data_IF_634037539509
#
_entry.id   IF_634037539509
#
_cell.length_a   1.000
_cell.length_b   1.000
_cell.length_c   1.000
_cell.angle_alpha   90.00
_cell.angle_beta   90.00
_cell.angle_gamma   90.00
#
_symmetry.space_group_name_H-M   'P 1'
#
loop_
_entity.id
_entity.type
_entity.pdbx_description
1 polymer ?
#
# COMPACT_ATOMS: atom_id res chain seq x y z
N UNK A 1 13.25 -15.20 -52.04
CA UNK A 1 12.32 -15.95 -51.13
C UNK A 1 12.97 -16.35 -49.52
N UNK A 2 13.80 -17.37 -50.13
CA UNK A 2 14.52 -18.17 -48.90
C UNK A 2 14.94 -17.26 -47.38
N UNK A 3 16.12 -16.10 -48.33
CA UNK A 3 16.51 -15.29 -47.33
C UNK A 3 15.37 -14.19 -46.49
N UNK A 4 14.43 -13.89 -47.02
CA UNK A 4 13.27 -12.91 -46.77
C UNK A 4 12.60 -13.77 -45.54
N UNK A 5 12.49 -15.04 -45.84
CA UNK A 5 11.49 -16.10 -45.24
C UNK A 5 13.18 -16.00 -43.43
N UNK A 6 13.64 -16.08 -43.75
CA UNK A 6 15.09 -16.50 -42.89
C UNK A 6 15.02 -15.12 -41.87
N UNK A 7 15.08 -13.60 -42.70
CA UNK A 7 15.44 -12.60 -41.88
C UNK A 7 14.06 -12.39 -40.94
N UNK A 8 12.93 -13.04 -41.40
CA UNK A 8 11.44 -12.81 -41.12
C UNK A 8 11.39 -13.58 -39.39
N UNK A 9 12.04 -14.77 -40.01
CA UNK A 9 11.88 -15.75 -38.74
C UNK A 9 13.35 -15.53 -37.61
N UNK A 10 14.65 -14.68 -38.09
CA UNK A 10 15.38 -14.49 -37.21
C UNK A 10 14.58 -12.85 -36.33
N UNK A 11 13.97 -11.76 -36.67
CA UNK A 11 13.16 -11.43 -35.96
C UNK A 11 12.18 -11.41 -35.26
N UNK A 12 11.43 -12.37 -35.34
CA UNK A 12 9.99 -12.98 -34.68
C UNK A 12 11.14 -13.68 -33.05
N UNK A 13 12.00 -14.75 -33.34
CA UNK A 13 13.12 -14.93 -32.13
C UNK A 13 13.64 -13.78 -31.42
N UNK A 14 13.69 -12.78 -31.83
CA UNK A 14 14.40 -11.70 -31.28
C UNK A 14 14.03 -10.63 -30.56
N UNK A 15 12.38 -11.11 -31.03
CA UNK A 15 11.59 -10.04 -29.59
C UNK A 15 11.82 -10.46 -28.62
N UNK A 16 11.54 -8.95 -27.89
CA UNK A 16 11.37 -9.58 -26.23
C UNK A 16 10.59 -10.05 -26.36
N UNK A 17 9.89 -11.14 -25.60
CA UNK A 17 8.04 -11.64 -24.86
C UNK A 17 8.27 -10.70 -23.72
N UNK A 18 7.30 -9.69 -24.34
CA UNK A 18 6.80 -8.81 -23.42
C UNK A 18 5.60 -9.43 -22.99
N UNK A 19 5.95 -10.01 -21.01
CA UNK A 19 4.77 -10.62 -20.78
C UNK A 19 4.41 -9.57 -20.09
N UNK A 20 2.56 -8.71 -20.65
CA UNK A 20 1.97 -8.13 -19.57
C UNK A 20 1.02 -9.57 -19.13
N UNK A 21 0.97 -9.62 -17.52
CA UNK A 21 -0.02 -9.77 -16.88
C UNK A 21 -1.44 -10.40 -17.75
N UNK A 22 -2.08 -10.87 -17.80
CA UNK A 22 -3.32 -10.83 -18.55
C UNK A 22 -4.20 -10.15 -17.79
N UNK A 23 -4.55 -10.38 -16.47
CA UNK A 23 -5.33 -9.20 -15.25
C UNK A 23 -4.84 -8.01 -15.73
N UNK A 24 -3.58 -7.19 -16.34
CA UNK A 24 -3.26 -5.54 -15.53
C UNK A 24 -4.68 -4.86 -16.07
N UNK A 25 -4.83 -4.29 -15.35
CA UNK A 25 -5.92 -3.26 -15.70
C UNK A 25 -5.12 -1.87 -16.08
N UNK A 26 -5.77 -1.08 -17.24
CA UNK A 26 -5.45 0.21 -17.75
C UNK A 26 -4.79 1.01 -16.36
N UNK A 27 -3.25 0.96 -16.22
CA UNK A 27 -2.33 1.59 -14.93
C UNK A 27 -1.78 0.35 -14.43
N UNK A 28 -1.61 -0.92 -14.66
CA UNK A 28 -0.63 -0.99 -13.80
C UNK A 28 -1.17 -2.63 -13.17
N UNK A 29 -2.24 -2.81 -12.75
CA UNK A 29 -3.12 -3.91 -11.46
C UNK A 29 -3.79 -3.02 -10.47
N UNK A 30 -4.19 -3.05 -9.65
CA UNK A 30 -4.29 -3.17 -8.55
C UNK A 30 -3.60 -3.75 -7.22
N UNK A 31 -2.93 -3.34 -6.56
CA UNK A 31 -1.94 -4.05 -5.14
C UNK A 31 -2.99 -4.10 -3.76
N UNK A 32 -3.04 -5.20 -3.06
CA UNK A 32 -3.87 -5.11 -2.02
C UNK A 32 -2.74 -5.13 -0.56
N UNK A 33 -3.18 -5.00 0.19
CA UNK A 33 -1.98 -5.02 1.37
C UNK A 33 -2.92 -6.41 1.93
N UNK A 34 -2.11 -7.34 2.08
CA UNK A 34 -2.34 -8.59 2.45
C UNK A 34 -0.95 -8.65 3.72
N UNK A 35 -1.20 -9.35 4.66
CA UNK A 35 -0.57 -10.40 5.27
C UNK A 35 -1.05 -11.33 5.74
N UNK A 36 -0.17 -12.88 6.51
CA UNK A 36 -0.34 -13.50 6.52
C UNK A 36 0.42 -14.01 8.40
N UNK A 37 0.84 -12.48 8.79
CA UNK A 37 1.40 -12.34 10.27
C UNK A 37 1.82 -11.02 10.43
N UNK A 38 1.77 -10.69 11.59
CA UNK A 38 2.51 -9.03 11.75
C UNK A 38 3.74 -9.16 11.11
N UNK A 39 4.63 -9.91 11.05
CA UNK A 39 5.66 -9.48 10.19
C UNK A 39 6.12 -10.00 9.14
N UNK A 40 4.89 -10.73 8.21
CA UNK A 40 4.81 -11.13 6.75
C UNK A 40 3.66 -10.49 5.84
N UNK A 41 3.91 -8.86 6.51
CA UNK A 41 2.91 -8.55 4.90
C UNK A 41 3.69 -8.07 3.89
N UNK A 42 3.00 -8.07 2.64
CA UNK A 42 3.46 -7.59 1.86
C UNK A 42 2.37 -6.94 0.44
N UNK A 43 2.60 -6.62 -0.56
CA UNK A 43 1.47 -5.64 -1.49
C UNK A 43 1.38 -6.72 -2.39
N UNK A 44 0.66 -7.15 -2.59
CA UNK A 44 0.42 -8.39 -4.00
C UNK A 44 -1.32 -8.23 -4.70
N UNK A 45 -1.30 -8.83 -5.82
CA UNK A 45 -2.86 -8.74 -6.72
C UNK A 45 -3.81 -9.35 -6.19
N UNK A 46 -3.60 -9.96 -4.94
CA UNK A 46 -4.76 -10.83 -4.32
C UNK A 46 -5.19 -10.34 -3.02
N UNK A 47 -6.33 -10.52 -2.93
CA UNK A 47 -7.58 -10.07 -1.66
C UNK A 47 -7.27 -11.26 -0.46
N UNK A 48 -5.99 -12.10 -0.58
CA UNK A 48 -5.46 -12.98 0.37
C UNK A 48 -4.85 -12.59 1.67
N UNK A 49 -5.29 -12.43 2.94
CA UNK A 49 -4.46 -12.15 3.81
C UNK A 49 -5.48 -12.10 5.36
N UNK A 50 -4.89 -12.02 6.15
CA UNK A 50 -5.57 -11.75 7.48
C UNK A 50 -4.84 -9.99 8.20
N UNK A 51 -5.93 -9.51 7.61
CA UNK A 51 -5.42 -8.07 7.80
C UNK A 51 -5.82 -7.36 8.98
N UNK A 52 -5.50 -8.07 10.06
CA UNK A 52 -5.28 -7.79 11.63
C UNK A 52 -4.39 -7.81 12.02
N UNK A 53 -3.82 -6.95 12.00
CA UNK A 53 -2.44 -6.55 13.51
C UNK A 53 -2.34 -6.24 14.69
N UNK A 54 -2.16 -7.30 15.66
CA UNK A 54 -1.92 -6.95 17.14
C UNK A 54 -0.87 -6.72 17.65
N UNK A 55 -1.08 -5.94 18.59
CA UNK A 55 0.04 -5.63 19.65
C UNK A 55 -0.37 -5.38 20.77
N UNK A 56 0.40 -5.12 22.06
CA UNK A 56 -0.12 -4.86 23.19
C UNK A 56 0.69 -3.52 23.55
N UNK A 57 -0.09 -2.54 23.47
CA UNK A 57 0.29 -0.41 23.55
C UNK A 57 -0.24 -0.61 25.21
N UNK A 58 1.09 -0.29 26.01
CA UNK A 58 0.76 -0.04 27.48
C UNK A 58 0.89 1.32 27.72
N UNK A 59 1.69 2.34 27.33
CA UNK A 59 2.15 3.48 27.74
C UNK A 59 1.62 4.47 26.61
N UNK A 60 1.02 4.19 25.86
CA UNK A 60 0.17 5.50 24.84
C UNK A 60 -0.59 6.51 25.57
N UNK A 61 0.60 7.57 25.58
CA UNK A 61 -0.45 9.09 25.92
C UNK A 61 -0.59 10.19 24.27
N UNK A 62 -1.33 11.30 24.82
CA UNK A 62 -1.02 12.81 24.26
C UNK A 62 -0.20 13.27 23.69
N UNK A 63 1.30 12.96 25.01
CA UNK A 63 1.98 13.64 24.77
C UNK A 63 3.40 12.56 24.47
N UNK A 64 3.41 11.28 24.39
CA UNK A 64 3.94 10.37 24.23
C UNK A 64 3.24 9.19 22.93
N UNK A 65 3.01 9.63 22.07
CA UNK A 65 2.63 8.78 21.11
C UNK A 65 3.23 7.93 20.97
N UNK A 66 2.45 6.60 20.45
CA UNK A 66 3.06 5.03 20.38
C UNK A 66 3.25 5.06 18.51
N UNK A 67 4.56 4.60 18.16
CA UNK A 67 4.69 4.26 16.44
C UNK A 67 4.22 2.75 16.02
N UNK A 68 3.71 2.43 15.26
CA UNK A 68 3.73 1.07 14.35
C UNK A 68 3.98 1.65 13.15
N UNK A 69 5.50 0.65 12.74
CA UNK A 69 6.11 0.68 11.66
C UNK A 69 5.61 -0.82 10.81
N UNK A 70 4.99 -0.57 9.66
CA UNK A 70 4.69 -1.44 8.51
C UNK A 70 5.73 -0.97 7.11
N UNK A 71 6.12 -2.41 6.82
CA UNK A 71 7.02 -2.33 5.84
C UNK A 71 6.14 -3.05 4.57
N UNK A 72 5.88 -2.77 3.52
CA UNK A 72 4.96 -3.91 2.54
C UNK A 72 5.80 -4.16 1.54
N UNK A 73 6.84 -5.10 1.46
CA UNK A 73 7.77 -5.55 0.05
C UNK A 73 6.32 -5.67 -0.92
N UNK A 74 6.86 -5.45 -2.00
CA UNK A 74 5.94 -5.70 -3.14
C UNK A 74 6.22 -7.51 -3.40
N UNK A 75 4.87 -8.28 -4.01
CA UNK A 75 5.18 -9.86 -4.21
C UNK A 75 4.06 -9.94 -4.92
N UNK A 76 4.81 -10.46 -6.59
CA UNK A 76 6.33 -10.43 -6.69
C UNK A 76 7.24 -9.23 -6.61
N UNK A 77 8.31 -9.30 -6.38
CA UNK A 77 9.27 -8.39 -6.92
C UNK A 77 8.93 -7.91 -7.93
N UNK A 78 9.34 -6.43 -8.06
CA UNK A 78 9.26 -5.83 -9.59
C UNK A 78 10.50 -5.84 -10.70
N UNK A 79 10.03 -6.25 -11.48
CA UNK A 79 10.98 -6.94 -12.46
C UNK A 79 11.04 -5.60 -14.00
N UNK A 80 9.91 -4.81 -13.75
CA UNK A 80 9.62 -4.13 -15.00
C UNK A 80 9.72 -2.40 -13.79
N UNK A 81 9.64 -1.59 -15.00
CA UNK A 81 9.24 0.06 -14.60
C UNK A 81 8.11 0.17 -13.61
N UNK A 82 8.11 0.55 -12.50
CA UNK A 82 6.47 1.13 -12.14
C UNK A 82 6.12 2.52 -12.08
N UNK A 83 4.79 3.09 -12.53
CA UNK A 83 4.09 4.25 -12.25
C UNK A 83 3.43 4.33 -10.63
N UNK A 84 3.64 5.14 -9.78
CA UNK A 84 3.71 5.52 -8.52
C UNK A 84 2.38 6.24 -9.17
N UNK A 85 1.08 5.46 -8.50
CA UNK A 85 -0.47 6.40 -8.63
C UNK A 85 -0.08 8.12 -7.84
N UNK A 86 -0.95 8.45 -8.33
CA UNK A 86 -1.50 9.88 -8.31
C UNK A 86 -2.03 10.06 -6.69
N UNK A 87 -3.10 9.02 -6.32
CA UNK A 87 -3.81 9.13 -5.25
C UNK A 87 -3.64 7.44 -4.90
N UNK A 88 -4.24 8.09 -3.53
CA UNK A 88 -4.49 6.31 -2.63
C UNK A 88 -6.17 6.34 -2.84
N UNK A 89 -6.61 5.49 -3.11
CA UNK A 89 -7.79 5.18 -3.78
C UNK A 89 -8.64 4.66 -2.52
N UNK A 90 -8.30 3.94 -1.56
CA UNK A 90 -9.11 4.09 -0.43
C UNK A 90 -8.08 3.57 0.45
N UNK A 91 -8.07 4.66 2.11
CA UNK A 91 -7.39 3.76 3.39
C UNK A 91 -8.50 3.52 4.45
N UNK A 92 -8.58 2.16 4.65
CA UNK A 92 -9.08 2.26 5.88
C UNK A 92 -8.23 1.35 7.41
N UNK A 93 -8.19 2.20 8.56
CA UNK A 93 -7.76 1.60 9.36
C UNK A 93 -8.83 1.47 10.54
N UNK A 94 -8.75 0.66 10.80
CA UNK A 94 -10.01 -0.10 11.94
C UNK A 94 -8.89 -0.24 13.45
N UNK A 95 -8.84 0.81 14.08
CA UNK A 95 -7.95 0.73 15.09
C UNK A 95 -9.23 0.06 16.53
N UNK A 96 -8.76 -1.14 17.31
CA UNK A 96 -9.58 -1.53 18.20
C UNK A 96 -8.37 -1.83 19.37
N UNK A 97 -8.80 -1.38 20.73
CA UNK A 97 -8.18 -1.58 22.23
C UNK A 97 -8.76 -2.75 22.68
N UNK A 98 -7.62 -3.38 23.40
CA UNK A 98 -8.39 -4.67 24.13
C UNK A 98 -9.01 -4.20 25.09
N UNK A 99 -8.96 -2.81 26.13
CA UNK A 99 -9.46 -2.43 27.02
C UNK A 99 -11.06 -1.57 27.05
N UNK A 100 -11.38 -1.52 25.65
CA UNK A 100 -11.83 -0.76 25.20
C UNK A 100 -13.51 -1.42 24.88
N UNK A 101 -14.29 -2.03 25.78
CA UNK A 101 -14.75 -2.48 25.45
C UNK A 101 -16.02 -2.03 25.24
N UNK A 102 -15.99 -0.98 25.00
CA UNK A 102 -17.51 0.15 24.59
C UNK A 102 -17.13 1.18 23.04
N UNK A 103 -16.09 1.10 23.05
CA UNK A 103 -15.48 1.49 21.58
C UNK A 103 -15.65 2.96 21.60
N UNK A 104 -15.64 3.64 22.76
CA UNK A 104 -15.65 5.47 23.14
C UNK A 104 -14.65 5.68 23.05
N UNK A 105 -13.64 5.06 23.13
CA UNK A 105 -11.49 5.86 22.41
C UNK A 105 -11.89 6.21 20.77
N UNK A 106 -11.47 6.92 20.57
CA UNK A 106 -10.71 6.89 18.55
C UNK A 106 -10.17 8.12 19.05
N UNK A 107 -8.71 7.62 19.26
CA UNK A 107 -7.78 8.66 19.11
C UNK A 107 -7.31 9.77 18.16
N UNK A 108 -6.54 10.79 18.08
CA UNK A 108 -6.01 11.47 16.79
C UNK A 108 -5.23 10.13 16.18
N UNK A 109 -4.99 10.31 15.13
CA UNK A 109 -4.21 9.45 14.24
C UNK A 109 -3.65 9.83 13.21
N UNK A 110 -2.22 10.27 12.89
CA UNK A 110 -1.13 10.41 12.30
C UNK A 110 -0.82 9.28 11.09
N UNK A 111 -1.14 9.42 10.18
CA UNK A 111 -0.36 8.15 9.28
C UNK A 111 0.54 8.59 8.31
N UNK A 112 1.43 8.33 8.34
CA UNK A 112 3.00 8.51 7.44
C UNK A 112 3.28 7.59 6.10
N UNK A 113 3.18 7.90 5.17
CA UNK A 113 3.34 7.08 4.45
C UNK A 113 4.57 7.55 3.35
N UNK A 114 5.11 6.69 3.38
CA UNK A 114 6.47 6.73 2.64
C UNK A 114 6.70 5.50 1.05
N UNK A 115 7.31 6.51 0.24
CA UNK A 115 7.16 5.62 -0.81
C UNK A 115 8.66 6.24 -1.93
N UNK A 116 9.66 5.95 -1.44
CA UNK A 116 11.12 6.00 -2.00
C UNK A 116 11.41 7.21 -0.88
N UNK A 117 12.00 8.05 -1.70
CA UNK A 117 12.18 9.56 -1.08
C UNK A 117 10.94 10.58 -0.46
N UNK A 118 9.57 10.23 -1.13
CA UNK A 118 8.72 10.97 -0.60
C UNK A 118 7.74 10.38 0.43
N UNK A 119 7.13 11.66 0.76
CA UNK A 119 6.57 11.18 2.16
C UNK A 119 5.04 12.40 2.49
N UNK A 120 4.37 11.29 2.05
CA UNK A 120 2.54 11.73 2.58
C UNK A 120 2.19 11.55 4.01
N UNK A 121 1.37 13.39 4.24
CA UNK A 121 0.89 12.43 5.96
C UNK A 121 -0.43 12.84 5.83
N UNK A 122 -1.49 11.98 6.47
CA UNK A 122 -2.53 12.15 6.43
C UNK A 122 -3.09 12.33 8.26
N UNK A 123 -3.78 13.22 8.49
CA UNK A 123 -3.88 13.38 10.25
C UNK A 123 -5.45 12.99 10.22
N UNK A 124 -5.75 12.05 10.98
CA UNK A 124 -7.39 12.05 11.36
C UNK A 124 -7.39 12.78 12.59
N UNK A 125 -8.78 12.92 13.01
CA UNK A 125 -9.06 13.85 14.40
C UNK A 125 -10.11 12.51 15.05
N UNK A 126 -9.38 12.63 16.28
CA UNK A 126 -10.26 11.30 17.03
C UNK A 126 -11.46 12.02 17.83
N UNK A 127 -12.22 11.33 18.43
CA UNK A 127 -13.42 11.65 19.05
C UNK A 127 -13.40 11.16 20.49
N UNK A 128 -13.59 12.36 21.76
CA UNK A 128 -12.91 11.84 22.94
C UNK A 128 -14.48 11.99 23.40
N UNK A 129 -15.64 12.39 22.73
CA UNK A 129 -16.85 12.11 23.32
C UNK A 129 -17.98 11.04 22.90
N UNK A 130 -18.46 10.32 23.65
CA UNK A 130 -19.33 9.34 23.92
C UNK A 130 -20.37 8.96 22.66
N UNK A 131 -21.41 10.52 23.09
CA UNK A 131 -22.09 11.04 22.77
C UNK A 131 -22.41 11.20 21.32
N UNK A 132 -21.10 11.72 20.61
CA UNK A 132 -21.23 12.03 19.08
C UNK A 132 -20.79 10.94 18.12
N UNK A 133 -20.88 9.98 18.47
CA UNK A 133 -21.18 8.32 17.46
C UNK A 133 -20.38 8.47 16.31
N UNK A 134 -18.89 8.60 16.50
CA UNK A 134 -18.29 8.67 15.43
C UNK A 134 -17.37 7.04 15.49
N UNK A 135 -18.47 6.48 15.29
CA UNK A 135 -18.01 4.78 15.70
C UNK A 135 -17.49 3.77 13.84
N UNK A 136 -16.85 3.08 13.85
CA UNK A 136 -15.76 2.63 12.39
C UNK A 136 -14.31 3.13 12.51
N UNK A 137 -13.79 2.51 11.47
CA UNK A 137 -12.20 2.58 10.48
C UNK A 137 -12.53 4.51 10.39
N UNK A 138 -10.99 5.00 10.77
CA UNK A 138 -10.26 5.80 10.04
C UNK A 138 -10.65 5.66 8.81
N UNK A 139 -11.34 6.50 7.96
CA UNK A 139 -11.76 6.28 6.00
C UNK A 139 -10.50 7.33 5.15
N UNK A 140 -10.10 7.55 4.30
CA UNK A 140 -10.11 8.48 3.49
C UNK A 140 -9.75 7.64 1.80
N UNK A 141 -10.68 8.84 1.11
CA UNK A 141 -10.73 8.44 -0.56
C UNK A 141 -10.20 9.50 -0.97
N UNK A 142 -9.37 8.53 -2.01
CA UNK A 142 -9.10 9.66 -3.35
C UNK A 142 -7.57 10.71 -3.07
N UNK A 143 -7.13 10.14 -1.68
CA UNK A 143 -5.87 11.20 -1.35
C UNK A 143 -4.76 11.53 -1.82
N UNK A 144 -4.41 12.63 -2.47
CA UNK A 144 -3.02 12.69 -2.89
C UNK A 144 -1.94 12.04 -2.36
N UNK A 145 -1.16 11.81 -3.70
CA UNK A 145 0.08 11.15 -2.55
C UNK A 145 0.92 12.15 -3.03
N UNK A 146 2.29 12.48 -2.23
CA UNK A 146 3.42 13.11 -2.67
C UNK A 146 4.16 12.48 -3.12
N UNK A 147 5.01 12.86 -4.00
CA UNK A 147 6.20 12.13 -5.41
C UNK A 147 7.15 12.62 -5.43
N UNK A 148 7.24 13.90 -4.77
CA UNK A 148 8.89 14.64 -4.38
C UNK A 148 9.69 14.71 -5.97
N UNK A 149 8.32 15.03 -7.16
CA UNK A 149 8.83 15.13 -8.52
C UNK A 149 9.01 13.89 -9.54
N UNK A 150 9.00 12.87 -8.77
CA UNK A 150 9.49 11.40 -9.95
C UNK A 150 8.37 10.68 -9.53
N UNK A 151 7.84 9.26 -10.03
CA UNK A 151 6.98 8.81 -10.41
C UNK A 151 7.36 7.51 -10.49
N UNK A 152 8.37 7.51 -11.39
CA UNK A 152 8.85 5.97 -11.91
C UNK A 152 9.54 5.57 -10.63
N UNK A 153 9.86 4.33 -10.94
CA UNK A 153 10.47 3.32 -9.74
C UNK A 153 11.16 2.48 -10.62
N UNK A 154 12.35 2.30 -10.52
CA UNK A 154 13.21 1.68 -11.22
C UNK A 154 12.96 0.03 -10.73
N UNK A 155 13.21 -0.81 -11.43
CA UNK A 155 13.56 -2.41 -11.07
C UNK A 155 14.90 -2.00 -10.21
N UNK A 156 14.80 -2.85 -8.98
CA UNK A 156 15.89 -3.35 -7.99
C UNK A 156 16.17 -1.80 -7.52
N UNK A 157 15.28 -0.56 -7.23
CA UNK A 157 15.62 0.44 -6.63
C UNK A 157 15.28 0.09 -5.21
N UNK A 158 16.52 0.27 -4.17
CA UNK A 158 16.35 0.36 -2.53
C UNK A 158 14.84 1.29 -2.38
N UNK A 159 13.71 0.96 -2.05
CA UNK A 159 12.99 2.00 -1.06
C UNK A 159 12.81 2.08 0.23
#
# INVERSE_FOLDING_TARGET
MRRAVAILLLCIISSPIAMAAIDSEEGGGELWFSCDDVNDCSLTEFHTGEASISGTVNSATPLTPETIFLELPMTPQQSEIALIPDNIDELKIDLRYQDDVIGLSRPDLKVTIIIAQSTTVIEFEGDSNPADGMQGPYSVENEPLNHGGDRLLWPEEEI
#
